data_IF_810820395456
#
_entry.id   IF_810820395456
#
_cell.length_a   1.000
_cell.length_b   1.000
_cell.length_c   1.000
_cell.angle_alpha   90.00
_cell.angle_beta   90.00
_cell.angle_gamma   90.00
#
_symmetry.space_group_name_H-M   'P 1'
#
loop_
_entity.id
_entity.type
_entity.pdbx_description
1 polymer ?
#
# COMPACT_ATOMS: atom_id res chain seq x y z
N UNK A 1 9.41 -14.16 -1.64
CA UNK A 1 8.46 -13.28 -0.76
C UNK A 1 9.25 -11.90 -0.69
N UNK A 2 8.44 -11.00 -0.74
CA UNK A 2 8.96 -9.11 -0.72
C UNK A 2 10.01 -9.02 -1.64
N UNK A 3 9.60 -9.65 -2.95
CA UNK A 3 10.75 -8.79 -3.98
C UNK A 3 9.48 -8.41 -5.17
N UNK A 4 8.47 -8.13 -4.94
CA UNK A 4 6.55 -7.88 -5.74
C UNK A 4 6.94 -6.40 -6.54
N UNK A 5 8.29 -5.73 -5.91
CA UNK A 5 8.60 -4.16 -6.41
C UNK A 5 9.30 -4.71 -7.81
N UNK A 6 10.41 -5.51 -7.04
CA UNK A 6 11.17 -5.40 -8.51
C UNK A 6 10.64 -6.17 -9.61
N UNK A 7 9.58 -7.23 -9.55
CA UNK A 7 8.80 -7.80 -10.62
C UNK A 7 8.55 -6.97 -11.21
N UNK A 8 7.50 -6.01 -10.62
CA UNK A 8 6.67 -4.91 -11.15
C UNK A 8 7.36 -3.65 -11.76
N UNK A 9 8.70 -3.12 -11.47
CA UNK A 9 10.05 -2.58 -12.23
C UNK A 9 9.85 -2.84 -13.49
N UNK A 10 10.71 -4.36 -13.24
CA UNK A 10 11.13 -5.16 -14.46
C UNK A 10 10.15 -5.18 -15.92
N UNK A 11 8.91 -5.81 -15.15
CA UNK A 11 7.70 -5.52 -16.43
C UNK A 11 7.18 -4.33 -17.07
N UNK A 12 7.11 -3.27 -15.84
CA UNK A 12 6.88 -2.42 -16.22
C UNK A 12 7.91 -1.44 -17.25
N UNK A 13 9.50 -1.30 -17.64
CA UNK A 13 10.53 -1.53 -17.97
C UNK A 13 10.63 -2.13 -19.06
N UNK A 14 10.14 -3.34 -19.14
CA UNK A 14 10.02 -4.35 -20.35
C UNK A 14 8.57 -4.01 -21.17
N UNK A 15 7.48 -3.45 -20.79
CA UNK A 15 6.61 -3.14 -21.38
C UNK A 15 6.98 -1.54 -22.13
N UNK A 16 7.34 -0.75 -21.27
CA UNK A 16 8.00 0.41 -22.23
C UNK A 16 8.93 0.33 -23.63
N UNK A 17 9.75 -0.39 -23.00
CA UNK A 17 11.33 -0.61 -23.92
C UNK A 17 10.44 -0.84 -25.28
N UNK A 18 9.52 -2.36 -25.32
CA UNK A 18 8.43 -2.94 -26.12
C UNK A 18 7.83 -1.73 -27.11
N UNK A 19 7.55 -0.36 -26.32
CA UNK A 19 6.73 0.30 -26.80
C UNK A 19 5.33 0.12 -26.76
N UNK A 20 5.09 -1.20 -25.62
CA UNK A 20 3.62 -1.12 -25.71
C UNK A 20 2.64 -0.56 -24.20
N UNK A 21 3.10 0.51 -23.89
CA UNK A 21 2.76 1.46 -23.03
C UNK A 21 1.91 2.49 -23.64
N UNK A 22 0.72 2.76 -22.66
CA UNK A 22 -0.44 3.58 -23.49
C UNK A 22 0.40 4.87 -22.64
N UNK A 23 1.01 5.68 -23.39
CA UNK A 23 1.25 7.05 -23.34
C UNK A 23 0.83 7.89 -23.59
N UNK A 24 -0.30 8.13 -23.93
CA UNK A 24 -1.46 9.22 -24.35
C UNK A 24 -2.37 8.93 -22.52
N UNK A 25 -2.49 7.29 -22.14
CA UNK A 25 -3.48 7.54 -21.14
C UNK A 25 -1.92 7.73 -19.92
N UNK A 26 -0.93 7.49 -19.81
CA UNK A 26 -0.11 7.91 -18.78
C UNK A 26 0.14 9.30 -18.82
N UNK A 27 0.17 10.47 -19.78
CA UNK A 27 0.43 11.81 -20.02
C UNK A 27 -0.76 12.93 -19.40
N UNK A 28 -1.92 11.49 -19.70
CA UNK A 28 -3.63 12.39 -19.57
C UNK A 28 -4.07 12.40 -17.74
N UNK A 29 -3.26 11.55 -17.48
CA UNK A 29 -3.69 10.58 -16.26
C UNK A 29 -3.18 10.50 -14.66
N UNK A 30 -1.62 10.95 -15.25
CA UNK A 30 -0.99 10.30 -14.29
C UNK A 30 -0.20 11.21 -14.01
N UNK A 31 0.82 11.08 -13.37
CA UNK A 31 1.68 12.61 -12.83
C UNK A 31 3.02 11.47 -12.15
N UNK A 32 3.83 12.53 -12.67
CA UNK A 32 5.65 11.83 -12.67
C UNK A 32 5.88 10.32 -13.15
N UNK A 33 5.26 9.85 -13.94
CA UNK A 33 5.52 8.83 -15.33
C UNK A 33 6.99 9.61 -15.82
N UNK A 34 6.77 10.67 -16.53
CA UNK A 34 8.14 11.26 -16.90
C UNK A 34 8.86 12.54 -17.02
N UNK A 35 9.67 13.48 -17.59
CA UNK A 35 9.47 14.18 -17.01
C UNK A 35 8.75 15.42 -17.22
N UNK A 36 7.90 15.27 -18.56
CA UNK A 36 6.77 15.78 -18.81
C UNK A 36 5.88 15.91 -17.98
N UNK A 37 5.52 15.16 -17.06
CA UNK A 37 4.43 14.33 -16.22
C UNK A 37 4.57 14.63 -14.72
N UNK A 38 5.77 14.99 -14.40
CA UNK A 38 6.45 15.84 -13.21
C UNK A 38 5.70 17.07 -12.97
N UNK A 39 5.15 17.34 -11.15
CA UNK A 39 4.86 17.85 -10.86
C UNK A 39 5.65 19.24 -10.72
N UNK A 40 5.35 20.19 -10.84
CA UNK A 40 6.07 21.59 -10.62
C UNK A 40 6.86 21.57 -9.24
N UNK A 41 7.84 22.01 -9.26
CA UNK A 41 8.86 21.91 -8.42
C UNK A 41 9.61 20.53 -7.79
N UNK A 42 9.32 19.07 -8.44
CA UNK A 42 9.94 18.42 -8.77
C UNK A 42 11.22 18.30 -9.03
N UNK A 43 12.31 17.57 -8.74
CA UNK A 43 13.28 17.70 -9.20
C UNK A 43 13.55 17.04 -10.71
N UNK A 44 14.27 17.43 -11.39
CA UNK A 44 14.99 16.74 -13.35
C UNK A 44 15.34 15.37 -12.87
N UNK A 45 15.02 14.22 -12.96
CA UNK A 45 15.14 12.41 -13.25
C UNK A 45 14.96 12.24 -11.98
N UNK A 46 13.72 12.83 -11.38
CA UNK A 46 12.88 12.18 -10.65
C UNK A 46 11.56 11.56 -10.50
N UNK A 47 11.03 10.77 -12.08
CA UNK A 47 10.27 10.57 -13.34
C UNK A 47 10.24 8.87 -12.51
N UNK A 48 9.36 8.19 -12.44
CA UNK A 48 9.34 6.68 -12.47
C UNK A 48 9.72 6.37 -13.88
N UNK A 49 9.96 6.93 -15.13
CA UNK A 49 11.01 6.59 -16.39
C UNK A 49 12.43 6.17 -15.69
N UNK A 50 12.53 7.65 -15.28
CA UNK A 50 14.17 8.29 -14.72
C UNK A 50 14.32 7.15 -13.93
N UNK A 51 13.62 6.51 -12.77
CA UNK A 51 14.19 5.37 -11.99
C UNK A 51 14.60 3.86 -12.53
N UNK A 52 13.09 4.00 -13.52
CA UNK A 52 13.61 2.44 -14.57
C UNK A 52 14.74 2.08 -14.99
N UNK A 53 15.09 3.75 -16.03
CA UNK A 53 16.05 3.65 -16.75
C UNK A 53 17.54 4.00 -15.61
N UNK A 54 17.49 3.77 -14.60
CA UNK A 54 18.74 4.24 -13.85
C UNK A 54 19.63 5.21 -14.12
N UNK A 55 18.75 6.38 -14.30
CA UNK A 55 19.09 7.67 -14.26
C UNK A 55 19.75 8.17 -12.89
N UNK A 56 18.65 7.78 -11.77
CA UNK A 56 18.80 8.23 -10.38
C UNK A 56 20.56 6.89 -9.62
N UNK A 57 20.41 5.81 -10.07
CA UNK A 57 20.88 4.85 -9.27
C UNK A 57 22.07 4.35 -9.98
N UNK A 58 22.55 4.69 -11.47
CA UNK A 58 23.32 4.33 -12.32
C UNK A 58 22.76 2.52 -12.53
N UNK A 59 21.40 2.10 -12.31
CA UNK A 59 21.29 0.61 -12.35
C UNK A 59 19.92 0.78 -12.63
N UNK A 60 19.72 -0.11 -14.27
CA UNK A 60 18.58 -0.44 -14.95
C UNK A 60 17.71 -1.54 -14.56
N UNK A 61 16.61 -1.45 -14.45
CA UNK A 61 15.31 -2.26 -13.21
C UNK A 61 14.98 -2.96 -14.85
N UNK A 62 15.62 -3.75 -15.35
CA UNK A 62 15.21 -4.72 -16.60
C UNK A 62 15.01 -6.05 -15.92
N UNK A 63 14.56 -6.77 -16.97
CA UNK A 63 14.34 -8.50 -16.56
C UNK A 63 15.78 -9.25 -15.66
N UNK A 64 17.01 -8.56 -16.41
CA UNK A 64 18.11 -9.79 -15.90
C UNK A 64 18.39 -9.09 -14.39
N UNK A 65 18.12 -7.86 -13.87
CA UNK A 65 18.33 -6.86 -12.34
C UNK A 65 17.54 -7.91 -11.99
N UNK A 66 16.35 -7.67 -12.60
CA UNK A 66 15.03 -8.38 -11.60
C UNK A 66 15.82 -10.08 -11.08
N UNK A 67 15.53 -10.74 -11.95
CA UNK A 67 16.16 -11.96 -11.65
C UNK A 67 16.84 -12.96 -10.79
N UNK A 68 18.38 -12.12 -9.96
CA UNK A 68 18.39 -12.52 -9.19
C UNK A 68 18.03 -12.51 -7.61
N UNK A 69 17.31 -10.93 -8.19
CA UNK A 69 16.45 -10.48 -6.99
C UNK A 69 15.30 -11.59 -6.28
N UNK A 70 14.57 -11.82 -7.75
CA UNK A 70 12.87 -11.95 -7.57
C UNK A 70 13.04 -13.70 -7.36
N UNK A 71 13.91 -14.24 -7.80
CA UNK A 71 14.61 -16.17 -8.45
C UNK A 71 13.22 -16.33 -9.87
N UNK A 72 12.86 -15.21 -10.52
CA UNK A 72 11.63 -15.37 -11.32
C UNK A 72 12.62 -15.46 -12.71
N UNK A 73 12.52 -16.05 -13.58
CA UNK A 73 13.54 -16.11 -14.61
C UNK A 73 13.19 -15.15 -16.01
N UNK A 74 14.48 -14.14 -16.00
CA UNK A 74 14.42 -13.18 -16.91
C UNK A 74 13.39 -13.40 -18.20
N UNK A 75 13.25 -14.43 -18.62
CA UNK A 75 12.69 -14.37 -20.21
C UNK A 75 10.95 -14.84 -19.83
N UNK A 76 10.76 -15.17 -18.47
CA UNK A 76 9.65 -15.25 -17.93
C UNK A 76 8.81 -14.25 -17.68
N UNK A 77 9.98 -13.09 -16.90
CA UNK A 77 9.41 -11.91 -16.54
C UNK A 77 9.31 -11.06 -17.91
N UNK A 78 9.87 -10.81 -19.00
CA UNK A 78 9.81 -11.11 -20.53
C UNK A 78 8.06 -11.29 -21.21
N UNK A 79 8.27 -12.48 -20.83
CA UNK A 79 7.07 -13.16 -21.69
C UNK A 79 5.57 -12.93 -20.81
N UNK A 80 5.55 -12.59 -18.77
CA UNK A 80 5.08 -11.52 -18.54
C UNK A 80 4.51 -10.94 -18.84
N UNK A 81 5.60 -9.81 -18.99
CA UNK A 81 5.49 -8.12 -19.91
C UNK A 81 4.62 -8.32 -20.98
N UNK A 82 5.07 -8.69 -21.92
CA UNK A 82 4.23 -9.03 -22.99
C UNK A 82 2.85 -9.26 -23.06
N UNK A 83 2.44 -10.57 -22.37
CA UNK A 83 1.00 -10.79 -22.44
C UNK A 83 0.21 -9.65 -21.66
N UNK A 84 0.54 -9.21 -20.33
CA UNK A 84 0.31 -7.99 -19.71
C UNK A 84 0.27 -7.07 -20.45
N UNK A 85 0.92 -6.65 -21.64
CA UNK A 85 0.56 -5.50 -22.43
C UNK A 85 -0.33 -5.48 -23.36
N UNK A 86 -0.50 -6.53 -23.65
CA UNK A 86 -1.45 -7.59 -25.51
C UNK A 86 -2.44 -7.78 -24.83
N UNK A 87 -3.00 -7.96 -23.35
CA UNK A 87 -4.24 -8.08 -23.13
C UNK A 87 -5.09 -7.05 -22.84
N UNK A 88 -6.06 -6.86 -23.56
CA UNK A 88 -7.04 -5.72 -23.62
C UNK A 88 -8.89 -5.98 -23.27
N UNK A 89 -8.96 -6.10 -22.11
CA UNK A 89 -8.59 -5.40 -21.24
C UNK A 89 -7.65 -6.80 -19.93
N UNK A 90 -6.79 -6.08 -19.66
CA UNK A 90 -6.23 -6.67 -18.25
C UNK A 90 -6.56 -6.20 -16.99
N UNK A 91 -6.92 -7.15 -15.78
CA UNK A 91 -6.83 -6.99 -14.69
C UNK A 91 -5.56 -7.21 -13.88
N UNK A 92 -4.98 -6.22 -13.25
CA UNK A 92 -4.28 -6.81 -11.57
C UNK A 92 -4.74 -7.14 -10.15
N UNK A 93 -4.32 -8.16 -9.73
CA UNK A 93 -4.96 -7.88 -8.43
C UNK A 93 -4.29 -8.50 -7.78
N UNK A 94 -3.62 -7.52 -7.01
CA UNK A 94 -2.84 -7.83 -6.01
C UNK A 94 -3.34 -8.61 -4.45
N UNK A 95 -2.97 -9.56 -3.87
CA UNK A 95 -3.31 -9.97 -2.89
C UNK A 95 -2.85 -9.34 -1.66
N UNK A 96 -3.48 -9.36 -0.16
CA UNK A 96 -3.01 -8.36 0.71
C UNK A 96 -1.07 -8.62 1.21
N UNK A 97 -1.47 -9.52 0.77
CA UNK A 97 0.34 -9.91 1.28
C UNK A 97 1.58 -9.16 0.93
N UNK A 98 1.29 -8.19 -0.14
CA UNK A 98 2.33 -7.11 -0.37
C UNK A 98 2.60 -6.01 0.54
N UNK A 99 1.43 -5.68 1.03
CA UNK A 99 1.18 -4.78 1.98
C UNK A 99 1.76 -4.90 3.62
N UNK A 100 1.83 -6.51 3.55
CA UNK A 100 2.34 -7.18 5.16
C UNK A 100 4.13 -7.04 5.36
N UNK A 101 4.35 -6.10 4.70
CA UNK A 101 5.63 -6.12 5.00
C UNK A 101 6.54 -4.47 5.67
N UNK A 102 7.21 -4.14 5.83
CA UNK A 102 8.30 -3.32 5.87
C UNK A 102 8.11 -2.43 4.49
N UNK A 103 8.25 -0.79 4.27
CA UNK A 103 8.16 -0.02 2.88
C UNK A 103 7.18 -0.56 1.77
N UNK A 104 6.11 -1.15 1.93
CA UNK A 104 4.80 -2.15 1.07
C UNK A 104 4.25 -0.87 0.50
N UNK A 105 4.11 0.11 1.20
CA UNK A 105 4.03 1.17 0.19
C UNK A 105 3.85 0.68 -1.46
N UNK A 106 5.23 1.01 -1.92
CA UNK A 106 5.96 0.86 -3.13
C UNK A 106 5.91 -0.05 -3.79
N UNK A 107 5.70 -1.10 -3.22
CA UNK A 107 4.91 -2.42 -4.12
C UNK A 107 3.53 -2.73 -4.40
N UNK A 108 2.56 -2.09 -3.69
CA UNK A 108 1.40 -2.14 -3.99
C UNK A 108 1.54 -1.09 -4.87
N UNK A 109 2.23 0.14 -5.33
CA UNK A 109 2.23 1.38 -5.45
C UNK A 109 2.99 1.11 -7.39
N UNK A 110 3.71 -0.08 -7.31
CA UNK A 110 4.25 -0.63 -8.23
C UNK A 110 3.15 -1.33 -9.07
N UNK A 111 1.91 -2.32 -8.39
CA UNK A 111 1.08 -2.56 -9.06
C UNK A 111 0.30 -2.60 -9.73
N UNK A 112 -0.32 -1.19 -9.33
CA UNK A 112 -1.05 -0.05 -9.50
C UNK A 112 -0.40 0.77 -10.75
N UNK A 113 1.22 1.10 -10.81
CA UNK A 113 1.33 1.81 -11.97
C UNK A 113 1.60 0.40 -13.40
N UNK A 114 1.68 -0.73 -13.22
CA UNK A 114 1.16 -1.87 -14.20
C UNK A 114 0.09 -1.39 -15.26
N UNK A 115 -1.10 -1.31 -13.85
CA UNK A 115 -2.13 -1.01 -14.80
C UNK A 115 -2.56 0.53 -15.72
N UNK A 116 -1.52 1.52 -15.33
CA UNK A 116 -1.85 2.67 -15.57
C UNK A 116 -1.22 2.55 -16.97
N UNK A 117 0.69 2.32 -16.74
CA UNK A 117 1.40 1.51 -18.13
C UNK A 117 0.82 0.93 -19.44
N UNK A 118 -0.19 0.18 -19.23
CA UNK A 118 -0.83 -0.70 -19.54
C UNK A 118 -2.28 0.13 -20.30
N UNK A 119 -2.63 1.18 -19.49
CA UNK A 119 -3.63 1.73 -20.22
C UNK A 119 -4.91 1.22 -19.82
N UNK A 120 -5.01 0.24 -18.55
CA UNK A 120 -6.47 -0.59 -18.74
C UNK A 120 -7.21 -0.05 -16.86
N UNK A 121 -6.58 1.40 -16.57
CA UNK A 121 -7.31 2.14 -15.62
C UNK A 121 -8.64 2.36 -15.78
N UNK A 122 -9.75 2.28 -15.28
CA UNK A 122 -11.13 2.79 -16.21
C UNK A 122 -11.64 2.23 -16.76
N UNK A 123 -11.24 1.39 -17.56
CA UNK A 123 -11.46 0.31 -18.30
C UNK A 123 -12.38 -1.33 -17.58
N UNK A 124 -13.66 -1.28 -18.38
CA UNK A 124 -14.18 -2.05 -17.81
C UNK A 124 -13.51 -4.03 -17.85
N UNK A 125 -13.34 -4.75 -16.85
CA UNK A 125 -12.72 -5.73 -16.70
C UNK A 125 -11.12 -5.30 -16.69
N UNK A 126 -10.70 -4.01 -16.61
CA UNK A 126 -8.92 -3.87 -16.13
C UNK A 126 -9.00 -3.32 -15.01
N UNK A 127 -8.05 -3.06 -14.55
CA UNK A 127 -7.38 -2.01 -13.53
C UNK A 127 -6.72 -2.65 -12.83
N UNK A 128 -6.63 -2.46 -11.56
CA UNK A 128 -5.59 -2.62 -10.33
C UNK A 128 -6.71 -2.74 -9.25
N UNK A 129 -7.32 -4.07 -9.66
CA UNK A 129 -8.43 -4.29 -8.51
C UNK A 129 -8.19 -4.31 -7.37
N UNK A 130 -8.80 -3.79 -6.49
CA UNK A 130 -8.71 -4.71 -4.79
C UNK A 130 -9.41 -6.00 -4.53
N UNK A 131 -8.85 -6.52 -4.42
CA UNK A 131 -9.63 -7.83 -4.08
C UNK A 131 -10.22 -7.49 -2.77
N UNK A 132 -12.11 -7.68 -3.57
CA UNK A 132 -13.13 -7.39 -2.78
C UNK A 132 -13.82 -9.09 -2.67
N UNK A 133 -13.71 -9.51 -1.65
CA UNK A 133 -13.81 -10.58 -1.68
C UNK A 133 -15.86 -10.52 -1.67
N UNK A 134 -16.28 -9.47 -1.29
CA UNK A 134 -17.65 -10.15 -1.14
C UNK A 134 -18.25 -8.77 -1.80
N UNK A 135 -19.53 -8.88 -3.05
CA UNK A 135 -20.10 -7.57 -3.13
C UNK A 135 -20.66 -6.70 -1.49
N UNK A 136 -20.81 -5.59 -1.57
CA UNK A 136 -21.29 -4.60 -0.72
C UNK A 136 -22.87 -5.27 -0.87
N UNK A 137 -22.58 -6.21 0.67
CA UNK A 137 -24.34 -6.63 1.05
C UNK A 137 -24.83 -5.61 2.02
N UNK A 138 -25.89 -5.26 1.68
CA UNK A 138 -26.62 -4.85 2.84
C UNK A 138 -26.22 -5.14 4.22
N UNK A 139 -25.33 -4.74 5.22
CA UNK A 139 -24.64 -5.24 6.48
C UNK A 139 -26.66 -5.15 6.79
N UNK A 140 -27.44 -6.37 7.04
CA UNK A 140 -28.48 -6.30 8.18
C UNK A 140 -27.43 -6.36 10.12
N UNK A 141 -27.58 -5.00 10.06
CA UNK A 141 -26.63 -4.64 11.36
C UNK A 141 -27.78 -4.85 12.57
N UNK A 142 -26.92 -5.49 13.72
CA UNK A 142 -27.94 -5.54 14.94
C UNK A 142 -28.24 -4.03 15.48
N UNK A 143 -29.46 -3.83 16.27
CA UNK A 143 -29.34 -2.67 16.66
C UNK A 143 -28.20 -2.16 17.87
N UNK A 144 -27.22 -1.55 17.36
CA UNK A 144 -26.65 -0.74 18.20
C UNK A 144 -27.23 -0.04 19.33
N UNK A 145 -26.72 -0.01 20.75
CA UNK A 145 -27.03 1.36 21.30
C UNK A 145 -26.46 2.62 21.33
N UNK A 146 -26.43 3.65 21.82
CA UNK A 146 -26.06 4.84 22.11
C UNK A 146 -24.39 4.90 22.19
N UNK A 147 -23.67 4.94 21.86
CA UNK A 147 -22.13 5.32 22.23
C UNK A 147 -22.01 6.48 23.32
N UNK A 148 -22.06 6.70 24.72
CA UNK A 148 -22.12 7.42 25.73
C UNK A 148 -20.40 7.99 25.67
N UNK A 149 -19.54 7.26 24.97
CA UNK A 149 -18.19 8.08 24.83
C UNK A 149 -17.60 7.70 23.52
N UNK A 150 -18.34 8.87 22.43
CA UNK A 150 -18.08 8.51 21.26
C UNK A 150 -16.01 8.17 20.68
N UNK A 151 -15.00 8.83 21.61
CA UNK A 151 -13.70 8.68 21.36
C UNK A 151 -12.81 7.86 20.47
N UNK A 152 -12.03 7.99 19.74
CA UNK A 152 -11.46 6.90 18.83
C UNK A 152 -9.83 7.20 19.47
N UNK A 153 -9.26 6.05 19.65
CA UNK A 153 -7.70 5.94 20.01
C UNK A 153 -7.16 5.56 18.60
N UNK A 154 -6.13 6.14 17.60
CA UNK A 154 -5.80 5.21 16.97
C UNK A 154 -5.25 3.92 17.20
N UNK A 155 -5.23 2.89 16.32
CA UNK A 155 -5.27 1.55 16.51
C UNK A 155 -3.17 1.15 17.37
N UNK A 156 -2.31 2.15 16.82
CA UNK A 156 -1.28 1.58 17.63
C UNK A 156 -0.38 2.51 18.53
N UNK A 157 -2.00 3.33 19.04
CA UNK A 157 -1.74 4.23 20.27
C UNK A 157 -2.16 3.69 21.75
N UNK A 158 -3.21 2.62 21.29
CA UNK A 158 -3.62 1.65 22.41
C UNK A 158 -3.02 1.72 23.79
N UNK A 159 -1.84 1.48 23.34
CA UNK A 159 -0.79 1.00 24.62
C UNK A 159 -0.13 2.33 25.41
N UNK A 160 -0.11 3.72 24.56
CA UNK A 160 -0.18 4.94 25.27
C UNK A 160 -1.35 4.97 26.10
N UNK A 161 -2.62 4.86 25.30
CA UNK A 161 -3.64 5.55 26.33
C UNK A 161 -3.71 4.40 27.76
N UNK A 162 -2.87 3.43 27.82
CA UNK A 162 -3.03 2.97 29.35
C UNK A 162 -2.91 4.14 30.62
N UNK A 163 -1.39 4.59 29.92
CA UNK A 163 -0.58 5.41 31.04
C UNK A 163 -1.00 6.79 30.96
N UNK A 164 -1.10 7.12 29.53
CA UNK A 164 -1.43 8.90 29.69
C UNK A 164 -2.69 9.30 28.42
N UNK A 165 -3.99 8.86 28.77
CA UNK A 165 -4.50 9.05 27.83
C UNK A 165 -5.47 10.29 27.82
N UNK A 166 -5.13 10.83 29.44
CA UNK A 166 -5.73 12.10 29.77
C UNK A 166 -4.79 13.34 28.80
N UNK A 167 -3.36 12.77 28.44
CA UNK A 167 -2.19 13.99 28.08
C UNK A 167 -2.69 13.87 26.37
N UNK A 168 -3.50 12.54 26.00
CA UNK A 168 -3.74 12.26 24.55
C UNK A 168 -4.42 13.62 23.84
N UNK A 169 -4.47 14.08 23.15
CA UNK A 169 -5.29 15.00 22.24
C UNK A 169 -5.25 14.65 20.27
N UNK A 170 -6.54 15.57 20.14
CA UNK A 170 -6.47 15.41 18.64
C UNK A 170 -5.55 15.40 17.93
N UNK A 171 -4.84 16.83 18.15
CA UNK A 171 -3.28 17.44 17.57
C UNK A 171 -2.21 16.78 16.86
N UNK A 172 -1.78 16.30 18.22
CA UNK A 172 -0.63 15.32 18.53
C UNK A 172 -0.62 14.08 18.54
N UNK A 173 -1.53 13.77 18.71
CA UNK A 173 -2.40 11.96 18.91
C UNK A 173 -3.29 11.42 18.20
N UNK A 174 -4.03 12.42 17.44
CA UNK A 174 -4.93 11.78 16.64
C UNK A 174 -6.29 11.21 17.20
N UNK A 175 -6.65 11.23 18.20
CA UNK A 175 -7.56 10.96 18.24
C UNK A 175 -8.74 11.73 17.34
N UNK A 176 -10.33 11.06 17.66
CA UNK A 176 -11.31 11.40 16.99
C UNK A 176 -12.56 11.44 17.83
N UNK A 177 -13.04 12.19 17.49
CA UNK A 177 -14.39 12.72 17.59
C UNK A 177 -14.41 13.26 19.24
N UNK A 178 -13.31 12.99 19.79
CA UNK A 178 -12.57 13.75 21.29
C UNK A 178 -11.49 14.48 20.96
N UNK A 179 -11.47 15.48 22.03
CA UNK A 179 -9.95 16.66 21.72
C UNK A 179 -9.26 16.31 23.22
N UNK A 180 -10.17 15.59 24.17
CA UNK A 180 -8.69 14.85 24.92
C UNK A 180 -10.26 13.92 25.52
N UNK A 181 -8.80 12.20 25.92
CA UNK A 181 -9.61 11.21 26.58
C UNK A 181 -10.04 11.47 28.12
N UNK A 182 -11.47 11.08 28.72
CA UNK A 182 -11.63 11.73 30.54
C UNK A 182 -10.80 10.68 31.38
N UNK A 183 -9.96 9.98 30.53
CA UNK A 183 -9.51 8.30 31.58
C UNK A 183 -8.33 7.78 30.87
N UNK A 184 -7.39 7.24 31.60
CA UNK A 184 -6.28 6.44 31.42
C UNK A 184 -7.37 4.99 30.83
N UNK A 185 -7.14 4.26 29.94
CA UNK A 185 -7.37 2.90 29.62
C UNK A 185 -7.34 1.78 30.95
N UNK A 186 -8.68 1.57 31.45
CA UNK A 186 -8.67 0.31 32.48
C UNK A 186 -9.16 -0.55 31.94
N UNK A 187 -9.98 -1.46 31.12
CA UNK A 187 -10.70 -2.85 30.14
C UNK A 187 -10.08 -2.50 28.98
N UNK A 188 -9.62 -3.24 27.97
CA UNK A 188 -9.23 -3.78 26.72
C UNK A 188 -10.31 -5.21 26.38
N UNK A 189 -11.03 -5.18 25.54
CA UNK A 189 -11.43 -5.77 25.45
C UNK A 189 -11.63 -6.30 23.54
N UNK A 190 -10.70 -7.37 23.57
CA UNK A 190 -10.53 -7.53 22.05
C UNK A 190 -11.32 -9.10 21.68
N UNK A 191 -11.95 -8.22 20.15
CA UNK A 191 -12.71 -9.42 19.40
C UNK A 191 -11.92 -9.95 18.14
N UNK A 192 -12.00 -10.54 17.70
CA UNK A 192 -11.98 -11.45 16.28
C UNK A 192 -10.53 -10.49 15.98
N UNK A 193 -9.65 -10.51 17.00
CA UNK A 193 -8.06 -10.14 16.57
C UNK A 193 -7.49 -10.48 17.29
N UNK A 194 -6.35 -10.26 17.15
CA UNK A 194 -4.82 -10.42 18.13
C UNK A 194 -4.10 -9.01 18.03
N UNK A 195 -4.78 -8.26 18.46
CA UNK A 195 -4.50 -6.24 18.64
C UNK A 195 -3.01 -6.50 19.52
N UNK A 196 -3.26 -7.43 20.42
CA UNK A 196 -2.06 -7.41 21.44
C UNK A 196 -0.57 -8.08 21.51
N UNK A 197 -0.34 -8.83 20.30
CA UNK A 197 0.82 -9.53 19.91
C UNK A 197 0.79 -8.87 18.42
N UNK A 198 -0.10 -9.35 17.23
CA UNK A 198 0.22 -9.75 15.73
C UNK A 198 -0.08 -8.48 15.26
N UNK A 199 -0.98 -7.08 15.95
CA UNK A 199 -1.17 -5.71 15.27
C UNK A 199 0.02 -4.86 16.10
N UNK A 200 0.37 -4.97 16.78
CA UNK A 200 1.26 -4.04 17.64
C UNK A 200 2.33 -4.69 17.42
N UNK A 201 3.73 -3.18 17.49
CA UNK A 201 4.75 -4.03 16.77
C UNK A 201 5.93 -3.93 18.16
N UNK A 202 5.38 -3.23 19.10
CA UNK A 202 6.47 -3.31 20.20
C UNK A 202 5.87 -4.34 21.24
N UNK A 203 5.75 -6.21 20.94
CA UNK A 203 5.55 -6.62 21.70
C UNK A 203 5.78 -7.26 23.17
N UNK A 204 7.25 -6.52 23.10
CA UNK A 204 7.87 -6.70 24.68
C UNK A 204 7.31 -5.71 25.20
N UNK A 205 7.19 -4.19 24.63
CA UNK A 205 6.17 -2.93 25.47
C UNK A 205 4.96 -3.79 25.92
N UNK A 206 3.85 -4.22 25.09
CA UNK A 206 3.20 -4.68 25.12
C UNK A 206 2.86 -5.52 26.81
N UNK A 207 4.08 -6.77 26.51
CA UNK A 207 3.45 -7.61 27.63
C UNK A 207 4.33 -6.16 28.92
N UNK A 208 4.97 -5.64 29.24
CA UNK A 208 5.07 -4.79 30.12
C UNK A 208 4.23 -4.42 30.34
N UNK A 209 3.24 -3.63 29.82
CA UNK A 209 1.94 -2.81 29.89
C UNK A 209 0.59 -3.78 30.50
N UNK A 210 0.97 -5.34 30.28
CA UNK A 210 -0.09 -5.98 30.25
C UNK A 210 -0.01 -6.89 32.06
N UNK A 211 1.47 -6.60 32.19
CA UNK A 211 1.79 -6.83 33.40
C UNK A 211 1.85 -6.09 34.82
N UNK A 212 1.84 -5.02 34.16
CA UNK A 212 1.86 -3.49 35.47
C UNK A 212 0.75 -3.90 35.95
N UNK A 213 0.68 -4.21 37.61
CA UNK A 213 -0.61 -4.10 38.33
C UNK A 213 -1.41 -2.67 38.60
N UNK A 214 -0.30 -1.35 38.11
CA UNK A 214 -0.90 -0.27 38.54
C UNK A 214 -1.73 0.70 38.02
#
# INVERSE_FOLDING_TARGET
PTTDGALCDAIAYTIIKMGLHDLAFLHRFCVGFDEETLPAGAHAGSSYLSYLDGTQDGIVKDAAWAEPITGVPAYTIVKLAYRLATAKPAMIIPGFGPQRHANREQETRGIAALACITGNVGKSGGGSGLPRFAPPRPAIAFPVGEDAYPGYIPTFLWSDAVFRAKEMDFAHDGLKYVDHLRSNIKLIYNIAGNTLINQHSDINRTIRILKDES
#
